data_IF_682335640385
#
_entry.id   IF_682335640385
#
_cell.length_a   1.000
_cell.length_b   1.000
_cell.length_c   1.000
_cell.angle_alpha   90.00
_cell.angle_beta   90.00
_cell.angle_gamma   90.00
#
_symmetry.space_group_name_H-M   'P 1'
#
loop_
_entity.id
_entity.type
_entity.pdbx_description
1 polymer ?
#
# COMPACT_ATOMS: atom_id res chain seq x y z
N UNK A 1 -11.38 -38.41 -17.97
CA UNK A 1 -11.00 -38.36 -17.28
C UNK A 1 -10.82 -37.58 -17.40
N UNK A 2 -10.36 -37.45 -16.52
CA UNK A 2 -10.20 -37.16 -16.72
C UNK A 2 -9.55 -35.81 -16.83
N UNK A 3 -9.08 -35.32 -16.25
CA UNK A 3 -8.55 -34.43 -16.53
C UNK A 3 -8.89 -33.13 -16.63
N UNK A 4 -9.57 -32.81 -16.85
CA UNK A 4 -9.75 -32.24 -17.49
C UNK A 4 -10.03 -31.49 -16.00
N UNK A 5 -10.45 -31.62 -15.10
CA UNK A 5 -10.49 -31.03 -13.46
C UNK A 5 -9.21 -30.71 -13.42
N UNK A 6 -8.03 -31.05 -14.01
CA UNK A 6 -7.02 -30.55 -14.49
C UNK A 6 -6.91 -29.30 -14.81
N UNK A 7 -7.54 -28.83 -15.89
CA UNK A 7 -7.40 -27.81 -15.73
C UNK A 7 -7.70 -26.66 -14.76
N UNK A 8 -8.98 -26.70 -14.60
CA UNK A 8 -9.54 -26.24 -13.47
C UNK A 8 -8.87 -25.48 -12.66
N UNK A 9 -7.58 -26.35 -11.89
CA UNK A 9 -7.52 -26.24 -11.21
C UNK A 9 -6.06 -24.92 -11.60
N UNK A 10 -6.55 -25.13 -12.50
CA UNK A 10 -4.82 -24.46 -12.93
C UNK A 10 -5.85 -22.94 -13.26
N UNK A 11 -6.42 -22.64 -13.30
CA UNK A 11 -7.48 -21.32 -12.79
C UNK A 11 -7.44 -21.00 -11.24
N UNK A 12 -7.82 -21.76 -10.95
CA UNK A 12 -7.60 -21.56 -9.43
C UNK A 12 -6.11 -20.99 -9.41
N UNK A 13 -5.46 -21.43 -9.65
CA UNK A 13 -4.02 -21.18 -9.25
C UNK A 13 -3.79 -20.20 -10.18
N UNK A 14 -3.88 -19.83 -10.91
CA UNK A 14 -3.66 -18.79 -11.28
C UNK A 14 -4.11 -17.18 -10.30
N UNK A 15 -5.59 -17.37 -10.48
CA UNK A 15 -6.01 -16.53 -9.24
C UNK A 15 -4.97 -16.24 -8.24
N UNK A 16 -4.44 -17.48 -7.66
CA UNK A 16 -3.44 -17.59 -6.91
C UNK A 16 -2.58 -16.65 -7.21
N UNK A 17 -2.04 -16.79 -8.39
CA UNK A 17 -0.86 -16.05 -8.34
C UNK A 17 -1.01 -14.73 -8.68
N UNK A 18 -2.32 -14.08 -8.84
CA UNK A 18 -2.22 -12.75 -8.62
C UNK A 18 -2.54 -12.48 -7.70
N UNK A 19 -2.57 -13.11 -6.57
CA UNK A 19 -2.70 -13.24 -5.13
C UNK A 19 -1.31 -12.53 -4.97
N UNK A 20 -0.26 -10.99 -4.64
CA UNK A 20 0.33 -11.20 -4.63
C UNK A 20 1.03 -11.69 -2.90
N UNK A 21 1.73 -12.37 -3.04
CA UNK A 21 1.93 -13.16 -1.89
C UNK A 21 2.23 -12.10 -0.74
N UNK A 22 1.68 -12.67 0.12
CA UNK A 22 1.72 -11.82 0.55
C UNK A 22 2.78 -11.51 1.33
N UNK A 23 3.67 -11.10 0.98
CA UNK A 23 4.94 -10.61 1.39
C UNK A 23 4.74 -9.48 1.61
N UNK A 24 4.45 -9.15 3.11
CA UNK A 24 4.37 -7.59 3.59
C UNK A 24 5.96 -7.00 2.53
N UNK A 25 6.47 -5.82 2.58
CA UNK A 25 7.45 -5.26 2.05
C UNK A 25 8.32 -5.34 3.86
N UNK A 26 9.27 -5.48 3.87
CA UNK A 26 10.05 -5.28 5.06
C UNK A 26 9.96 -3.50 5.62
N UNK A 27 10.08 -3.99 6.76
CA UNK A 27 10.00 -2.11 6.95
C UNK A 27 11.45 -1.50 7.12
N UNK A 28 11.12 0.01 6.96
CA UNK A 28 11.82 0.79 6.57
C UNK A 28 12.53 1.13 7.75
N UNK A 29 14.16 1.42 7.47
CA UNK A 29 15.08 1.18 8.42
C UNK A 29 15.71 2.55 8.91
N UNK A 30 16.03 2.52 10.08
CA UNK A 30 16.23 4.15 10.74
C UNK A 30 17.31 5.25 10.43
N UNK A 31 16.48 5.49 9.10
CA UNK A 31 17.42 6.15 8.46
C UNK A 31 16.41 7.44 7.77
N UNK A 32 16.51 8.60 7.23
CA UNK A 32 15.78 9.50 6.47
C UNK A 32 14.59 8.84 5.92
N UNK A 33 13.80 9.16 5.69
CA UNK A 33 12.76 8.75 4.36
C UNK A 33 12.77 9.42 3.51
N UNK A 34 14.13 10.15 3.36
CA UNK A 34 14.21 10.10 1.65
C UNK A 34 15.04 9.28 0.75
N UNK A 35 15.38 8.59 1.88
CA UNK A 35 16.14 7.32 1.46
C UNK A 35 15.18 6.03 1.64
N UNK A 36 14.12 5.82 1.62
CA UNK A 36 13.09 4.51 2.18
C UNK A 36 13.01 4.26 0.36
N UNK A 37 13.16 3.01 0.30
CA UNK A 37 12.48 2.40 -0.78
C UNK A 37 12.20 0.50 -0.70
N UNK A 38 11.12 0.40 -1.49
CA UNK A 38 10.65 -0.89 -1.35
C UNK A 38 10.42 -1.06 0.18
N UNK A 39 9.96 -0.50 1.18
CA UNK A 39 9.73 -0.43 2.54
C UNK A 39 8.75 -0.08 2.59
N UNK A 40 7.92 -0.80 4.00
CA UNK A 40 6.94 -0.01 4.76
C UNK A 40 7.28 0.88 6.27
N UNK A 41 7.03 1.83 5.95
CA UNK A 41 6.86 2.91 7.33
C UNK A 41 5.99 3.98 7.19
N UNK A 42 6.31 4.99 8.27
CA UNK A 42 5.30 5.51 8.89
C UNK A 42 6.19 6.69 9.10
N UNK A 43 5.82 7.81 8.53
CA UNK A 43 6.10 9.25 9.06
C UNK A 43 4.86 10.73 9.23
N UNK A 44 5.23 11.61 10.01
CA UNK A 44 4.37 12.41 10.51
C UNK A 44 3.83 12.06 11.63
N UNK A 45 3.17 12.92 12.53
CA UNK A 45 2.26 12.72 13.63
C UNK A 45 1.10 13.25 13.48
N UNK A 46 0.46 13.13 14.86
CA UNK A 46 -1.26 13.71 14.99
C UNK A 46 -0.99 14.82 14.89
N UNK A 47 0.06 15.89 15.13
CA UNK A 47 -0.14 17.63 15.18
C UNK A 47 0.59 18.00 13.80
N UNK A 48 0.59 16.65 12.68
CA UNK A 48 1.08 17.10 11.40
C UNK A 48 0.13 16.24 10.68
N UNK A 49 0.52 16.53 9.28
CA UNK A 49 -0.07 15.57 8.52
C UNK A 49 0.86 13.55 8.58
N UNK A 50 0.27 12.80 8.42
CA UNK A 50 1.01 11.83 8.64
C UNK A 50 0.91 10.51 7.50
N UNK A 51 1.67 9.79 7.28
CA UNK A 51 1.74 9.01 5.99
C UNK A 51 1.77 7.46 6.67
N UNK A 52 1.45 6.32 6.14
CA UNK A 52 1.93 5.11 6.84
C UNK A 52 1.59 4.28 5.75
N UNK A 53 2.76 3.55 4.66
CA UNK A 53 2.43 2.63 4.25
C UNK A 53 3.85 2.36 3.35
N UNK A 54 3.86 2.10 1.84
CA UNK A 54 4.65 2.19 0.97
C UNK A 54 5.57 3.34 0.58
N UNK A 55 6.75 2.82 0.22
CA UNK A 55 7.69 3.78 -0.11
C UNK A 55 8.79 3.60 -0.99
N UNK A 56 8.96 4.11 -1.98
CA UNK A 56 9.64 3.87 -3.15
C UNK A 56 10.66 5.35 -3.30
N UNK A 57 12.11 5.36 -3.49
CA UNK A 57 12.60 6.58 -3.62
C UNK A 57 12.52 7.93 -3.17
N UNK A 58 12.28 7.20 -1.76
CA UNK A 58 11.78 8.69 -0.50
C UNK A 58 10.53 9.13 -0.83
N UNK A 59 9.73 8.39 -1.49
CA UNK A 59 8.13 9.01 -1.88
C UNK A 59 7.20 7.57 -1.33
N UNK A 60 6.38 8.57 -1.15
CA UNK A 60 4.83 7.35 -0.88
C UNK A 60 4.26 6.75 -2.18
N UNK A 61 4.06 5.10 -1.94
CA UNK A 61 4.23 4.86 -3.32
C UNK A 61 3.37 3.64 -2.95
N UNK A 62 2.71 2.69 -3.84
CA UNK A 62 1.98 1.55 -3.28
C UNK A 62 0.63 2.20 -2.38
N UNK A 63 0.19 0.88 -1.46
CA UNK A 63 -0.38 1.28 -1.02
C UNK A 63 -0.12 1.91 0.19
N UNK A 64 -1.10 3.06 0.87
CA UNK A 64 -0.91 3.73 2.33
C UNK A 64 -2.08 4.34 2.39
N UNK A 65 -1.85 4.94 4.04
CA UNK A 65 -3.03 5.73 4.33
C UNK A 65 -1.97 7.04 4.63
N UNK A 66 -2.89 8.20 4.17
CA UNK A 66 -2.39 9.48 4.19
C UNK A 66 -3.97 9.77 5.74
N UNK A 67 -3.05 10.58 7.06
CA UNK A 67 -4.01 11.42 7.92
C UNK A 67 -3.40 12.61 7.57
N UNK A 68 -4.33 13.46 7.39
CA UNK A 68 -4.51 15.14 8.09
C UNK A 68 -4.37 15.39 9.16
N UNK A 69 -3.77 16.49 9.58
CA UNK A 69 -4.19 17.02 10.63
C UNK A 69 -5.55 17.29 11.29
N UNK A 70 -6.24 17.44 10.51
CA UNK A 70 -7.54 17.81 10.82
C UNK A 70 -8.51 16.67 11.02
N UNK A 71 -8.14 15.88 10.75
CA UNK A 71 -9.19 14.17 10.71
C UNK A 71 -9.26 13.64 9.67
N UNK A 72 -8.77 13.77 8.56
CA UNK A 72 -9.59 13.89 7.54
C UNK A 72 -8.81 12.28 6.78
N UNK A 73 -8.77 11.62 5.96
CA UNK A 73 -7.88 10.29 5.59
C UNK A 73 -8.26 9.71 4.65
N UNK A 74 -7.02 9.32 3.72
CA UNK A 74 -7.07 8.56 2.28
C UNK A 74 -6.31 7.59 2.75
N UNK A 75 -7.42 6.25 2.31
CA UNK A 75 -6.49 5.32 2.21
C UNK A 75 -6.62 4.62 0.40
N UNK A 76 -5.21 4.65 0.15
CA UNK A 76 -5.81 4.21 -1.03
C UNK A 76 -4.06 3.71 -1.91
N UNK A 77 -3.84 3.90 -3.21
CA UNK A 77 -2.85 3.85 -3.53
C UNK A 77 -1.93 4.92 -4.03
N UNK A 78 -1.18 5.51 -4.03
CA UNK A 78 0.00 6.37 -4.28
C UNK A 78 0.97 5.85 -5.51
N UNK A 79 1.72 7.21 -5.67
CA UNK A 79 2.59 7.10 -6.93
C UNK A 79 2.84 8.83 -6.42
N UNK A 80 4.66 8.51 -6.70
CA UNK A 80 5.47 10.04 -6.34
C UNK A 80 4.54 11.00 -5.66
N UNK A 81 4.30 10.22 -4.28
CA UNK A 81 3.64 11.58 -3.34
C UNK A 81 2.30 11.64 -3.93
N UNK A 82 1.68 11.28 -4.72
CA UNK A 82 0.73 11.42 -5.16
C UNK A 82 -0.68 10.24 -5.36
N UNK A 83 -1.60 10.93 -4.23
CA UNK A 83 -2.90 10.07 -4.23
C UNK A 83 -3.02 9.31 -6.01
N UNK A 84 -3.07 8.16 -6.33
CA UNK A 84 -2.98 7.25 -7.72
C UNK A 84 -4.22 6.46 -7.28
N UNK A 85 -4.29 6.09 -9.19
CA UNK A 85 -5.41 4.84 -8.92
C UNK A 85 -6.44 4.48 -7.74
N UNK A 86 -6.72 3.58 -7.10
CA UNK A 86 -8.22 3.60 -6.48
C UNK A 86 -7.82 4.07 -5.08
N UNK A 87 -8.27 4.53 -4.02
CA UNK A 87 -8.67 4.52 -2.92
C UNK A 87 -9.74 5.35 -2.42
N UNK A 88 -10.03 5.58 -1.22
CA UNK A 88 -10.97 6.15 0.28
C UNK A 88 -11.22 7.34 0.77
N UNK A 89 -11.31 8.60 0.51
CA UNK A 89 -11.39 9.71 1.37
C UNK A 89 -12.16 9.90 2.01
N UNK A 90 -11.55 9.43 3.15
CA UNK A 90 -13.13 10.08 4.07
C UNK A 90 -12.38 11.59 5.23
N UNK A 91 -13.70 12.08 5.24
CA UNK A 91 -13.67 13.45 5.74
C UNK A 91 -13.97 12.87 7.32
N UNK A 92 -13.68 13.90 8.46
CA UNK A 92 -12.85 13.56 9.64
C UNK A 92 -14.06 13.69 10.41
N UNK A 93 -15.60 14.80 10.02
CA UNK A 93 -16.70 14.75 10.53
C UNK A 93 -17.79 13.57 9.62
N UNK A 94 -17.17 13.01 9.09
CA UNK A 94 -18.16 11.58 8.64
C UNK A 94 -18.24 11.74 6.78
#
# INVERSE_FOLDING_TARGET
MRYVKIKIYLVAAVLFLSVKPSFALPPCPDSSSLFWTDCFGSTGSFATNSYTGEWKNGQHSGSGTYTYSNGNSYVGEFENNLFNGQGKFTFANG
#
